data_IF_692082207629
#
_entry.id   IF_692082207629
#
_cell.length_a   1.000
_cell.length_b   1.000
_cell.length_c   1.000
_cell.angle_alpha   90.00
_cell.angle_beta   90.00
_cell.angle_gamma   90.00
#
_symmetry.space_group_name_H-M   'P 1'
#
loop_
_entity.id
_entity.type
_entity.pdbx_description
1 polymer ?
#
# COMPACT_ATOMS: atom_id res chain seq x y z
N UNK A 1 -2.65 1.83 23.18
CA UNK A 1 -2.91 1.17 22.21
C UNK A 1 -2.35 2.08 21.42
N UNK A 2 -1.68 1.07 20.72
CA UNK A 2 -0.33 1.04 19.44
C UNK A 2 -0.81 0.33 18.43
N UNK A 3 0.22 0.18 17.07
CA UNK A 3 0.09 -0.26 16.13
C UNK A 3 0.68 -1.69 16.43
N UNK A 4 -0.13 -2.45 15.49
CA UNK A 4 1.01 -4.07 15.69
C UNK A 4 2.17 -3.91 15.76
N UNK A 5 2.82 -5.09 15.53
CA UNK A 5 4.31 -4.85 15.66
C UNK A 5 4.86 -4.53 14.66
N UNK A 6 4.42 -5.17 13.33
CA UNK A 6 4.59 -5.16 11.73
C UNK A 6 5.01 -3.67 11.51
N UNK A 7 3.24 -2.86 12.52
CA UNK A 7 3.93 -1.44 11.58
C UNK A 7 4.46 -0.39 12.63
N UNK A 8 4.03 -1.23 14.31
CA UNK A 8 4.68 -0.05 15.22
C UNK A 8 6.88 -0.23 14.62
N UNK A 9 7.39 -1.50 14.08
CA UNK A 9 8.23 -1.50 13.76
C UNK A 9 8.43 -1.06 12.25
N UNK A 10 8.11 0.18 12.05
CA UNK A 10 8.41 0.31 10.98
C UNK A 10 9.16 1.51 10.80
N UNK A 11 9.46 1.00 9.55
CA UNK A 11 11.46 1.36 9.12
C UNK A 11 11.10 2.28 7.77
N UNK A 12 11.05 4.01 8.47
CA UNK A 12 10.68 4.73 7.32
C UNK A 12 12.22 4.99 6.62
N UNK A 13 13.09 4.65 6.72
CA UNK A 13 14.37 4.67 6.16
C UNK A 13 13.88 3.66 4.87
N UNK A 14 13.67 2.62 5.15
CA UNK A 14 13.43 1.54 4.06
C UNK A 14 12.12 2.55 2.93
N UNK A 15 11.62 3.19 2.87
CA UNK A 15 10.28 3.93 1.71
C UNK A 15 11.62 5.32 1.52
N UNK A 16 12.83 5.72 1.98
CA UNK A 16 13.49 6.63 1.31
C UNK A 16 13.94 6.43 -0.13
N UNK A 17 14.24 5.21 -0.87
CA UNK A 17 14.10 4.90 -2.03
C UNK A 17 13.24 5.28 -2.61
N UNK A 18 12.17 5.20 -2.26
CA UNK A 18 10.81 5.36 -2.73
C UNK A 18 10.05 6.46 -2.98
N UNK A 19 10.06 7.03 -1.51
CA UNK A 19 9.79 8.37 -1.89
C UNK A 19 9.76 9.39 -3.17
N UNK A 20 11.21 10.00 -3.56
CA UNK A 20 11.20 10.20 -4.81
C UNK A 20 10.56 10.20 -5.70
N UNK A 21 10.49 9.06 -6.58
CA UNK A 21 9.68 8.37 -7.32
C UNK A 21 8.30 9.00 -7.10
N UNK A 22 7.59 8.54 -5.73
CA UNK A 22 6.31 8.80 -5.48
C UNK A 22 6.05 10.45 -5.55
N UNK A 23 6.85 10.66 -5.20
CA UNK A 23 6.74 12.50 -5.29
C UNK A 23 7.33 13.05 -6.71
N UNK A 24 7.37 12.48 -7.60
CA UNK A 24 7.75 12.87 -8.75
C UNK A 24 6.29 12.98 -9.68
N UNK A 25 5.85 11.57 -9.05
CA UNK A 25 4.50 11.15 -9.61
C UNK A 25 5.53 10.02 -10.37
N UNK A 26 5.90 9.42 -10.47
CA UNK A 26 6.13 8.44 -11.27
C UNK A 26 6.47 7.09 -10.69
N UNK A 27 4.89 7.03 -10.66
CA UNK A 27 4.47 5.78 -9.64
C UNK A 27 4.29 4.21 -10.01
N UNK A 28 4.37 4.00 -11.43
CA UNK A 28 5.06 2.65 -12.21
C UNK A 28 6.11 2.41 -11.34
N UNK A 29 7.23 3.37 -11.17
CA UNK A 29 9.15 3.03 -10.70
C UNK A 29 8.84 2.91 -9.25
N UNK A 30 7.18 4.01 -9.06
CA UNK A 30 8.10 3.89 -7.10
C UNK A 30 6.82 2.24 -6.70
N UNK A 31 6.24 1.84 -7.61
CA UNK A 31 5.46 0.47 -7.27
C UNK A 31 6.51 -0.91 -7.83
N UNK A 32 7.64 -0.95 -8.80
CA UNK A 32 8.30 -1.73 -8.84
C UNK A 32 9.27 -1.57 -7.72
N UNK A 33 9.58 0.04 -7.60
CA UNK A 33 10.89 -0.63 -6.23
C UNK A 33 10.55 -0.91 -5.08
N UNK A 34 9.16 -0.02 -4.47
CA UNK A 34 8.81 -0.97 -2.97
C UNK A 34 8.48 -2.43 -2.97
N UNK A 35 8.17 -2.71 -4.39
CA UNK A 35 7.89 -4.70 -4.72
C UNK A 35 9.39 -5.07 -4.37
N UNK A 36 10.33 -5.04 -4.59
CA UNK A 36 11.73 -5.52 -4.45
C UNK A 36 11.74 -5.23 -2.68
N UNK A 37 11.07 -4.13 -2.19
CA UNK A 37 11.58 -4.23 -0.62
C UNK A 37 10.76 -4.91 -0.10
N UNK A 38 9.73 -5.12 -0.60
CA UNK A 38 8.97 -6.09 -0.20
C UNK A 38 9.25 -7.63 -0.02
N UNK A 39 10.39 -8.07 -1.06
CA UNK A 39 10.81 -9.27 -0.88
C UNK A 39 11.76 -9.43 -0.13
N UNK A 40 12.47 -8.05 0.12
CA UNK A 40 13.33 -8.02 1.24
C UNK A 40 13.39 -8.45 2.63
N UNK A 41 11.81 -7.39 3.09
CA UNK A 41 11.39 -7.26 3.93
C UNK A 41 9.73 -7.71 4.02
N UNK A 42 9.56 -8.81 4.16
CA UNK A 42 8.25 -9.14 3.62
C UNK A 42 7.14 -9.55 5.09
N UNK A 43 8.03 -9.29 6.20
CA UNK A 43 7.47 -8.89 7.71
C UNK A 43 7.19 -7.38 7.99
N UNK A 44 7.48 -6.54 6.97
CA UNK A 44 7.25 -5.26 7.23
C UNK A 44 5.64 -4.74 6.39
N UNK A 45 4.53 -4.47 7.25
CA UNK A 45 3.28 -4.70 6.71
C UNK A 45 3.29 -3.35 5.96
N UNK A 46 3.56 -2.14 6.69
CA UNK A 46 2.94 -0.83 6.04
C UNK A 46 3.85 -0.66 4.71
N UNK A 47 4.83 -1.96 4.17
CA UNK A 47 5.44 -1.44 3.12
C UNK A 47 4.09 -2.01 1.62
N UNK A 48 3.26 -3.11 2.28
CA UNK A 48 2.35 -3.96 0.98
C UNK A 48 1.08 -2.60 1.35
N UNK A 49 1.05 -1.72 1.83
CA UNK A 49 0.29 -0.67 1.76
C UNK A 49 0.61 0.35 1.18
N UNK A 50 1.51 0.97 1.42
CA UNK A 50 1.74 1.86 0.60
C UNK A 50 2.71 1.58 -1.33
N UNK A 51 2.92 -0.02 -1.42
CA UNK A 51 2.78 -0.37 -2.18
C UNK A 51 1.75 -0.43 -3.56
N UNK A 52 0.74 -0.34 -2.46
CA UNK A 52 -1.01 -0.63 -3.59
C UNK A 52 -1.04 0.96 -3.48
N UNK A 53 -0.62 2.01 -2.56
CA UNK A 53 -1.13 3.06 -2.81
C UNK A 53 -0.12 3.52 -4.21
N UNK A 54 0.68 3.15 -4.47
CA UNK A 54 1.57 3.13 -5.72
C UNK A 54 0.94 2.75 -6.87
N UNK A 55 0.85 1.58 -6.85
CA UNK A 55 -0.01 0.77 -7.63
C UNK A 55 -1.32 1.24 -8.48
N UNK A 56 -2.14 1.75 -7.42
CA UNK A 56 -3.40 2.70 -7.49
C UNK A 56 -3.37 3.86 -8.51
N UNK A 57 -2.50 4.41 -8.16
CA UNK A 57 -1.75 5.53 -8.69
C UNK A 57 -1.22 5.10 -10.47
N UNK A 58 -0.64 4.06 -10.40
CA UNK A 58 -0.40 3.44 -11.93
C UNK A 58 -1.25 3.20 -12.90
N UNK A 59 -2.41 2.91 -12.10
CA UNK A 59 -3.34 2.01 -12.91
C UNK A 59 -3.23 0.53 -12.92
N UNK A 60 -2.30 -0.08 -11.96
CA UNK A 60 -2.09 -1.13 -11.61
C UNK A 60 -3.31 -1.98 -10.46
N UNK A 61 -4.30 -1.83 -11.25
CA UNK A 61 -5.24 -2.25 -10.03
C UNK A 61 -6.02 -3.48 -9.59
N UNK A 62 -5.63 -4.40 -10.03
CA UNK A 62 -5.76 -5.61 -9.61
C UNK A 62 -4.40 -5.77 -8.89
N UNK A 63 -3.43 -5.44 -9.08
CA UNK A 63 -2.11 -5.52 -8.28
C UNK A 63 -1.98 -4.85 -6.75
N UNK A 64 -3.08 -3.57 -6.75
CA UNK A 64 -3.15 -2.84 -5.95
C UNK A 64 -4.16 -3.32 -5.32
N UNK A 65 -5.34 -3.85 -5.37
CA UNK A 65 -5.84 -4.64 -4.57
C UNK A 65 -5.63 -5.96 -3.88
N UNK A 66 -4.48 -6.44 -4.15
CA UNK A 66 -3.65 -7.79 -3.84
C UNK A 66 -3.02 -7.39 -2.68
N UNK A 67 -2.60 -6.10 -2.59
CA UNK A 67 -1.25 -5.62 -2.16
C UNK A 67 -2.15 -5.23 -1.01
N UNK A 68 -3.14 -4.39 -1.00
CA UNK A 68 -4.13 -4.14 -0.06
C UNK A 68 -4.51 -5.33 0.68
N UNK A 69 -5.06 -6.05 0.19
CA UNK A 69 -5.64 -7.42 1.17
C UNK A 69 -4.70 -7.82 1.86
N UNK A 70 -3.51 -7.89 1.60
CA UNK A 70 -1.84 -8.25 2.09
C UNK A 70 -2.06 -7.33 3.91
N UNK A 71 -1.93 -6.15 3.07
CA UNK A 71 -1.66 -5.10 4.19
C UNK A 71 -3.10 -5.27 5.03
N UNK A 72 -4.13 -5.46 5.13
CA UNK A 72 -5.15 -5.84 5.67
C UNK A 72 -5.13 -6.64 6.68
N UNK A 73 -4.67 -8.05 6.16
CA UNK A 73 -4.31 -9.34 6.72
C UNK A 73 -3.33 -8.70 7.86
N UNK A 74 -2.11 -8.44 7.44
CA UNK A 74 -1.46 -8.08 8.55
C UNK A 74 -2.34 -6.91 9.79
N UNK A 75 -2.51 -6.00 9.44
CA UNK A 75 -3.35 -4.50 10.15
C UNK A 75 -4.51 -4.87 9.99
N UNK A 76 -5.62 -4.87 10.01
CA UNK A 76 -7.01 -4.00 9.92
C UNK A 76 -7.58 -2.95 9.87
N UNK A 77 -6.70 -2.18 10.41
CA UNK A 77 -6.68 -0.84 10.66
C UNK A 77 -6.57 0.02 9.08
N UNK A 78 -5.69 -0.55 8.37
CA UNK A 78 -5.17 -0.46 6.68
C UNK A 78 -6.67 -0.12 6.20
N UNK A 79 -7.64 -1.15 6.44
CA UNK A 79 -8.94 -1.21 5.70
C UNK A 79 -10.07 0.65 5.88
N UNK A 80 -9.63 0.89 7.32
CA UNK A 80 -10.20 1.89 7.63
C UNK A 80 -9.30 3.17 7.24
N UNK A 81 -8.03 3.08 6.31
CA UNK A 81 -7.10 4.22 5.63
C UNK A 81 -7.52 4.17 4.43
N UNK A 82 -7.20 2.90 3.89
CA UNK A 82 -7.99 2.78 2.40
C UNK A 82 -9.14 3.46 2.00
N UNK A 83 -10.28 3.75 3.20
CA UNK A 83 -11.24 4.75 2.79
C UNK A 83 -11.41 5.82 2.50
N UNK A 84 -10.47 6.06 3.62
CA UNK A 84 -10.00 7.79 3.32
C UNK A 84 -8.68 8.04 2.65
N UNK A 85 -8.06 7.66 2.26
CA UNK A 85 -7.19 7.83 1.15
C UNK A 85 -7.19 7.99 -0.01
N UNK A 86 -6.40 9.30 -0.34
CA UNK A 86 -7.14 9.49 -1.78
C UNK A 86 -6.32 8.88 -2.80
N UNK A 87 -5.43 8.22 -2.15
CA UNK A 87 -4.25 7.23 -3.55
C UNK A 87 -5.26 6.38 -3.82
N UNK A 88 -6.42 5.69 -3.60
CA UNK A 88 -7.15 4.89 -4.07
C UNK A 88 -8.42 5.64 -4.62
N UNK A 89 -8.35 6.75 -4.75
CA UNK A 89 -9.65 7.17 -5.78
C UNK A 89 -9.69 6.22 -7.23
N UNK A 90 -8.44 6.27 -7.54
CA UNK A 90 -8.64 5.45 -8.94
C UNK A 90 -8.93 4.43 -9.26
N UNK A 91 -9.44 3.52 -7.85
CA UNK A 91 -9.32 1.98 -8.24
C UNK A 91 -10.89 1.68 -6.70
N UNK A 92 -11.10 3.26 -6.30
CA UNK A 92 -12.46 3.35 -5.45
C UNK A 92 -13.91 2.63 -5.94
N UNK A 93 -14.04 2.75 -7.12
CA UNK A 93 -15.00 2.56 -7.33
C UNK A 93 -15.21 0.87 -8.08
N UNK A 94 -14.13 0.36 -8.39
CA UNK A 94 -13.47 -1.12 -8.78
C UNK A 94 -14.57 -2.38 -7.13
N UNK A 95 -15.30 -3.15 -8.05
CA UNK A 95 -16.22 -3.87 -6.59
C UNK A 95 -15.36 -5.18 -5.97
N UNK A 96 -14.00 -5.54 -6.34
CA UNK A 96 -13.28 -5.97 -5.82
C UNK A 96 -12.49 -4.81 -4.57
N UNK A 97 -12.23 -4.18 -5.07
CA UNK A 97 -12.08 -2.74 -3.95
C UNK A 97 -12.97 -2.56 -2.82
N UNK A 98 -14.24 -2.47 -3.33
CA UNK A 98 -15.79 -2.07 -2.24
C UNK A 98 -15.92 -2.91 -1.46
N UNK A 99 -15.24 -4.31 -2.24
CA UNK A 99 -15.61 -5.66 -0.94
C UNK A 99 -14.66 -5.47 -0.01
N UNK A 100 -13.13 -5.38 -0.64
CA UNK A 100 -12.64 -5.39 0.00
C UNK A 100 -12.73 -4.56 1.53
N UNK A 101 -12.93 -3.25 0.96
CA UNK A 101 -12.60 -2.46 2.42
C UNK A 101 -14.27 -2.11 3.01
N UNK A 102 -15.12 -3.01 2.48
CA UNK A 102 -16.58 -3.31 3.15
C UNK A 102 -17.86 -2.43 2.92
N UNK A 103 -17.00 -1.58 1.72
CA UNK A 103 -18.47 -0.67 1.24
C UNK A 103 -19.33 -1.34 0.39
#
# INVERSE_FOLDING_TARGET
MGLPDSIQRYAPELWDSVRPLYDAGRYAEAADRGRELIEARPDQGFLYYNVACCESLAGRTADAIEHLRHAIDKWEGCREMAIGDSDFDPIRDEPAFQELVGR
#
